data_IF_271387424565
#
_entry.id   IF_271387424565
#
_cell.length_a   1.000
_cell.length_b   1.000
_cell.length_c   1.000
_cell.angle_alpha   90.00
_cell.angle_beta   90.00
_cell.angle_gamma   90.00
#
_symmetry.space_group_name_H-M   'P 1'
#
loop_
_entity.id
_entity.type
_entity.pdbx_description
1 polymer ?
#
# COMPACT_ATOMS: atom_id res chain seq x y z
N UNK A 1 -20.14 -18.07 -7.79
CA UNK A 1 -19.60 -16.54 -8.70
C UNK A 1 -19.13 -15.31 -8.02
N UNK A 2 -17.62 -15.14 -7.63
CA UNK A 2 -17.48 -14.19 -6.85
C UNK A 2 -17.59 -12.71 -7.81
N UNK A 3 -18.19 -12.13 -7.25
CA UNK A 3 -18.61 -11.04 -8.00
C UNK A 3 -16.88 -10.49 -7.66
N UNK A 4 -16.19 -10.02 -8.88
CA UNK A 4 -15.20 -9.26 -9.32
C UNK A 4 -15.94 -7.55 -9.19
N UNK A 5 -15.48 -7.11 -7.61
CA UNK A 5 -15.54 -5.31 -7.80
C UNK A 5 -14.93 -5.14 -9.02
N UNK A 6 -15.68 -4.11 -9.88
CA UNK A 6 -15.03 -3.30 -10.82
C UNK A 6 -13.95 -3.14 -10.22
N UNK A 7 -12.67 -3.31 -10.18
CA UNK A 7 -11.26 -2.55 -9.41
C UNK A 7 -11.00 -1.09 -10.57
N UNK A 8 -11.63 -1.10 -11.67
CA UNK A 8 -12.10 0.08 -12.35
C UNK A 8 -11.99 1.34 -11.77
N UNK A 9 -13.30 1.25 -11.11
CA UNK A 9 -14.17 2.07 -10.08
C UNK A 9 -13.77 2.23 -8.77
N UNK A 10 -12.78 1.86 -8.14
CA UNK A 10 -12.30 1.67 -7.21
C UNK A 10 -11.71 3.53 -6.65
N UNK A 11 -11.20 4.37 -7.12
CA UNK A 11 -11.27 5.35 -7.48
C UNK A 11 -12.35 6.40 -7.00
N UNK A 12 -13.25 6.02 -8.02
CA UNK A 12 -14.44 6.90 -8.15
C UNK A 12 -15.24 6.86 -7.37
N UNK A 13 -15.24 5.28 -6.34
CA UNK A 13 -15.64 5.28 -5.09
C UNK A 13 -15.29 6.30 -4.34
N UNK A 14 -14.10 5.86 -4.12
CA UNK A 14 -13.10 6.71 -3.29
C UNK A 14 -13.05 8.37 -2.78
N UNK A 15 -13.48 8.61 -3.73
CA UNK A 15 -13.45 10.43 -4.39
C UNK A 15 -14.15 10.78 -2.85
N UNK A 16 -15.63 10.65 -3.01
CA UNK A 16 -16.50 11.47 -2.06
C UNK A 16 -16.34 11.12 -0.64
N UNK A 17 -15.55 9.59 0.00
CA UNK A 17 -15.57 9.93 0.90
C UNK A 17 -14.20 10.53 1.70
N UNK A 18 -13.38 10.31 0.99
CA UNK A 18 -11.92 11.21 1.06
C UNK A 18 -12.50 12.79 1.28
N UNK A 19 -13.43 13.21 0.14
CA UNK A 19 -13.81 14.94 0.56
C UNK A 19 -14.73 14.93 1.82
N UNK A 20 -15.71 13.78 1.98
CA UNK A 20 -16.05 13.86 3.07
C UNK A 20 -15.43 13.39 4.20
N UNK A 21 -14.20 12.95 4.69
CA UNK A 21 -13.04 13.22 5.45
C UNK A 21 -12.41 14.46 5.98
N UNK A 22 -12.15 14.97 4.67
CA UNK A 22 -11.23 16.28 4.57
C UNK A 22 -12.43 17.35 5.12
N UNK A 23 -13.91 17.14 4.86
CA UNK A 23 -14.99 18.30 5.44
C UNK A 23 -15.03 18.00 6.84
N UNK A 24 -15.05 17.02 7.22
CA UNK A 24 -15.14 16.56 8.86
C UNK A 24 -13.86 16.99 9.52
N UNK A 25 -12.81 17.74 8.82
CA UNK A 25 -11.66 18.00 9.83
C UNK A 25 -10.74 17.20 9.56
N UNK A 26 -10.68 15.87 8.93
CA UNK A 26 -9.08 15.10 8.75
C UNK A 26 -8.16 15.75 8.40
N UNK A 27 -6.69 16.07 8.97
CA UNK A 27 -5.91 16.96 8.89
C UNK A 27 -5.06 16.17 7.71
N UNK A 28 -5.06 14.84 7.79
CA UNK A 28 -4.86 13.43 6.51
C UNK A 28 -5.83 12.36 6.73
N UNK A 29 -5.60 11.70 5.51
CA UNK A 29 -6.44 10.51 4.77
C UNK A 29 -5.04 9.17 4.43
N UNK A 30 -5.11 8.19 4.81
CA UNK A 30 -4.65 7.27 4.51
C UNK A 30 -5.42 6.32 3.69
N UNK A 31 -5.20 5.40 2.95
CA UNK A 31 -5.99 4.32 2.86
C UNK A 31 -4.76 3.00 2.58
N UNK A 32 -6.16 1.92 3.34
CA UNK A 32 -5.30 0.39 3.08
C UNK A 32 -6.05 -0.63 2.67
N UNK A 33 -5.49 -1.10 1.82
CA UNK A 33 -6.07 -2.48 0.71
C UNK A 33 -5.32 -3.87 1.10
N UNK A 34 -6.68 -4.85 1.23
CA UNK A 34 -6.67 -6.00 1.25
C UNK A 34 -6.74 -7.02 0.30
N UNK A 35 -5.85 -7.86 0.34
CA UNK A 35 -6.38 -9.02 -1.09
C UNK A 35 -5.82 -7.72 -2.87
N UNK A 36 -7.66 -8.24 -2.97
CA UNK A 36 -8.06 -7.44 -4.35
C UNK A 36 -7.80 -5.68 -4.01
N UNK A 37 -8.38 -5.53 -2.84
CA UNK A 37 -8.47 -4.05 -2.87
C UNK A 37 -7.13 -3.24 -2.91
N UNK A 38 -5.75 -3.72 -2.83
CA UNK A 38 -4.45 -3.40 -2.76
C UNK A 38 -4.44 -2.68 -4.19
N UNK A 39 -4.94 -3.34 -5.20
CA UNK A 39 -5.22 -2.61 -6.46
C UNK A 39 -5.87 -1.15 -6.36
N UNK A 40 -6.61 -1.18 -6.22
CA UNK A 40 -7.50 0.30 -6.00
C UNK A 40 -6.44 1.06 -5.00
N UNK A 41 -6.13 0.52 -3.49
CA UNK A 41 -5.00 1.33 -2.83
C UNK A 41 -4.02 2.23 -3.86
N UNK A 42 -3.55 1.24 -4.49
CA UNK A 42 -1.88 1.20 -5.13
C UNK A 42 -2.32 2.54 -6.00
N UNK A 43 -3.57 2.24 -6.72
CA UNK A 43 -4.14 3.27 -8.00
C UNK A 43 -4.17 4.75 -7.19
N UNK A 44 -4.93 5.33 -5.64
CA UNK A 44 -4.88 5.98 -5.36
C UNK A 44 -3.78 6.54 -4.83
N UNK A 45 -3.02 5.80 -4.10
CA UNK A 45 -1.32 6.39 -3.90
C UNK A 45 -0.86 6.87 -5.70
N UNK A 46 -1.27 6.74 -6.65
CA UNK A 46 -0.49 7.50 -7.76
C UNK A 46 -1.47 8.54 -7.93
N UNK A 47 -2.66 9.25 -7.27
CA UNK A 47 -3.50 10.12 -7.59
C UNK A 47 -3.42 11.58 -6.49
N UNK A 48 -2.32 11.43 -5.41
CA UNK A 48 -2.13 12.55 -4.39
C UNK A 48 -3.22 12.75 -3.55
N UNK A 49 -4.05 12.04 -3.98
CA UNK A 49 -5.59 12.41 -3.25
C UNK A 49 -5.61 12.12 -1.43
N UNK A 50 -4.62 11.07 -1.14
CA UNK A 50 -4.03 10.56 -0.18
C UNK A 50 -3.55 10.73 0.34
N UNK A 51 -2.87 11.18 1.32
CA UNK A 51 -1.49 10.80 2.32
C UNK A 51 -0.06 9.88 2.13
N UNK A 52 -1.10 8.88 2.68
CA UNK A 52 -0.30 7.32 2.78
C UNK A 52 -1.25 6.12 2.16
N UNK A 53 -0.58 5.37 1.83
CA UNK A 53 -1.25 4.16 1.51
C UNK A 53 -0.59 2.87 1.69
N UNK A 54 -1.53 2.25 2.35
CA UNK A 54 -0.68 0.41 3.26
C UNK A 54 -1.92 -0.92 2.56
N UNK A 55 -0.81 -1.68 1.74
CA UNK A 55 -1.33 -3.30 1.17
C UNK A 55 -1.04 -4.12 2.47
N UNK A 56 -2.05 -5.17 2.45
CA UNK A 56 -2.00 -5.95 3.20
C UNK A 56 -2.36 -7.42 2.06
N UNK A 57 -0.97 -8.04 2.08
CA UNK A 57 -1.51 -9.07 1.19
C UNK A 57 -1.93 -9.20 0.21
N UNK A 58 -1.22 -7.99 -0.57
CA UNK A 58 -1.47 -7.45 -2.03
C UNK A 58 -1.64 -8.15 -2.94
N UNK A 59 -2.61 -8.15 -4.12
CA UNK A 59 -3.14 -8.96 -5.41
C UNK A 59 -2.95 -8.16 -6.41
N UNK A 60 -2.89 -8.94 -7.32
CA UNK A 60 -3.01 -7.45 -8.47
C UNK A 60 -2.46 -6.80 -9.14
N UNK A 61 -1.04 -6.52 -8.21
CA UNK A 61 -0.18 -4.95 -8.43
C UNK A 61 1.14 -5.68 -8.90
N UNK A 62 1.56 -4.67 -10.07
CA UNK A 62 2.71 -5.29 -10.79
C UNK A 62 4.23 -4.10 -10.28
N UNK A 63 5.50 -4.24 -10.50
CA UNK A 63 6.43 -3.89 -10.16
C UNK A 63 6.15 -2.55 -11.04
N UNK A 64 5.66 -2.08 -11.81
CA UNK A 64 5.36 -0.85 -12.40
C UNK A 64 3.97 -0.27 -11.48
N UNK A 65 3.29 -0.62 -11.29
CA UNK A 65 2.38 -0.27 -10.17
C UNK A 65 2.80 0.30 -9.01
N UNK A 66 3.50 -0.48 -8.65
CA UNK A 66 4.45 0.16 -7.64
C UNK A 66 5.09 1.51 -7.79
N UNK A 67 6.16 1.62 -8.82
CA UNK A 67 6.66 2.56 -9.47
C UNK A 67 5.95 3.99 -9.69
N UNK A 68 4.88 3.56 -9.53
CA UNK A 68 3.84 4.75 -10.30
C UNK A 68 3.75 5.65 -8.81
N UNK A 69 3.49 4.96 -7.71
CA UNK A 69 2.79 5.32 -5.90
C UNK A 69 3.71 6.68 -5.92
N UNK A 70 3.49 7.91 -5.57
CA UNK A 70 3.63 9.03 -5.33
C UNK A 70 3.69 9.41 -4.21
N UNK A 71 3.01 8.76 -3.10
CA UNK A 71 3.22 8.63 -1.64
C UNK A 71 3.77 7.80 -0.72
N UNK A 72 3.89 7.98 0.41
CA UNK A 72 4.32 7.00 1.41
C UNK A 72 3.46 5.66 1.66
N UNK A 73 3.92 4.31 1.10
CA UNK A 73 3.35 3.09 0.86
C UNK A 73 3.94 1.90 2.03
N UNK A 74 3.38 1.25 2.34
CA UNK A 74 3.35 0.49 3.74
C UNK A 74 3.04 -1.33 2.58
N UNK A 75 3.49 -2.27 2.18
CA UNK A 75 3.45 -3.15 1.93
C UNK A 75 3.84 -4.69 3.05
N UNK A 76 2.62 -4.87 3.26
CA UNK A 76 2.89 -6.18 3.82
C UNK A 76 2.26 -7.47 3.63
N UNK A 77 3.58 -8.78 3.27
CA UNK A 77 3.29 -9.61 2.87
C UNK A 77 3.36 -11.14 3.78
N UNK A 78 2.68 -11.97 3.01
CA UNK A 78 2.38 -13.31 3.58
C UNK A 78 4.09 -14.21 3.32
N UNK A 79 4.36 -14.57 4.74
CA UNK A 79 5.24 -15.43 4.02
C UNK A 79 4.95 -16.79 3.09
N UNK A 80 4.01 -17.26 2.92
CA UNK A 80 3.89 -18.52 1.99
C UNK A 80 2.59 -17.66 1.30
N UNK A 81 2.96 -16.83 0.49
CA UNK A 81 2.01 -16.15 -0.42
C UNK A 81 2.24 -16.52 -1.81
N UNK A 82 1.11 -17.37 -2.97
CA UNK A 82 1.49 -17.36 -4.01
C UNK A 82 0.96 -16.42 -5.02
N UNK A 83 0.18 -15.22 -4.50
CA UNK A 83 0.00 -14.36 -5.29
C UNK A 83 0.93 -13.10 -5.61
N UNK A 84 1.47 -12.66 -4.18
CA UNK A 84 2.47 -11.98 -3.78
C UNK A 84 3.83 -12.53 -2.45
N UNK A 85 4.09 -13.64 -3.66
CA UNK A 85 5.45 -14.12 -2.95
C UNK A 85 6.42 -13.31 -2.24
N UNK A 86 7.55 -13.75 -2.00
CA UNK A 86 8.71 -13.11 -1.27
C UNK A 86 9.83 -12.28 -2.66
N UNK A 87 9.84 -13.04 -3.31
CA UNK A 87 10.39 -12.72 -4.54
C UNK A 87 10.02 -11.50 -5.27
N UNK A 88 8.70 -11.20 -5.52
CA UNK A 88 7.73 -10.15 -5.96
C UNK A 88 7.64 -9.31 -4.81
N UNK A 89 7.78 -9.09 -3.23
CA UNK A 89 7.74 -8.27 -2.58
C UNK A 89 9.18 -7.47 -2.61
N UNK A 90 10.14 -8.81 -2.63
CA UNK A 90 11.61 -7.76 -2.89
C UNK A 90 12.16 -6.94 -4.06
N UNK A 91 11.58 -7.29 -5.30
CA UNK A 91 11.07 -6.65 -6.53
C UNK A 91 10.32 -5.00 -6.18
N UNK A 92 9.31 -5.11 -5.44
CA UNK A 92 8.80 -3.88 -4.65
C UNK A 92 10.09 -2.83 -3.92
N UNK A 93 10.64 -3.46 -3.04
CA UNK A 93 11.32 -3.26 -2.26
C UNK A 93 12.14 -2.43 -2.96
N UNK A 94 12.92 -2.95 -3.74
CA UNK A 94 14.07 -2.52 -5.10
C UNK A 94 13.97 -1.70 -5.63
N UNK A 95 12.45 -1.37 -6.32
CA UNK A 95 11.64 -0.04 -6.56
C UNK A 95 11.79 1.31 -5.67
N UNK A 96 11.36 0.57 -4.65
CA UNK A 96 11.04 1.54 -3.51
C UNK A 96 12.08 2.05 -3.05
N UNK A 97 13.38 1.62 -3.14
CA UNK A 97 14.83 1.95 -2.06
C UNK A 97 15.38 2.88 -3.09
N UNK A 98 14.80 1.95 -4.86
CA UNK A 98 15.51 3.78 -5.57
C UNK A 98 15.03 4.76 -5.67
N UNK A 99 13.67 4.93 -5.06
CA UNK A 99 12.91 6.66 -4.72
C UNK A 99 13.54 6.78 -3.79
N UNK A 100 13.61 7.94 -3.76
CA UNK A 100 14.66 9.13 -2.56
C UNK A 100 14.02 9.16 -1.34
N UNK A 101 14.57 9.11 -0.30
CA UNK A 101 14.09 9.23 1.14
C UNK A 101 13.22 9.74 1.74
N UNK A 102 12.75 11.25 0.81
CA UNK A 102 11.48 11.92 1.22
C UNK A 102 10.05 11.07 1.38
N UNK A 103 10.11 10.04 0.07
CA UNK A 103 8.84 9.81 -0.31
C UNK A 103 8.51 8.34 0.39
N UNK A 104 9.12 7.47 1.60
CA UNK A 104 8.62 6.22 1.23
C UNK A 104 9.36 5.17 2.86
N UNK A 105 8.30 5.08 3.42
CA UNK A 105 8.60 4.28 4.54
C UNK A 105 7.78 2.87 4.20
N UNK A 106 9.07 1.94 4.07
CA UNK A 106 8.42 0.69 3.36
C UNK A 106 8.44 -0.48 4.62
N UNK A 107 7.55 -1.33 5.36
CA UNK A 107 7.24 -2.15 6.12
C UNK A 107 6.37 -3.16 5.24
N UNK A 108 7.44 -4.10 5.03
CA UNK A 108 7.57 -5.30 4.35
C UNK A 108 7.34 -6.28 5.69
N UNK A 109 6.26 -6.95 6.22
CA UNK A 109 6.07 -7.84 7.12
C UNK A 109 5.61 -8.83 7.03
N UNK A 110 6.37 -9.81 7.08
CA UNK A 110 5.46 -11.74 6.71
C UNK A 110 5.06 -11.71 7.77
N UNK A 111 3.53 -12.35 7.96
CA UNK A 111 3.00 -12.91 9.44
C UNK A 111 3.15 -14.46 9.08
N UNK A 112 3.60 -15.02 9.98
CA UNK A 112 3.31 -16.57 10.17
C UNK A 112 1.96 -16.40 10.79
N UNK A 113 1.07 -17.19 10.03
CA UNK A 113 -0.09 -17.15 10.46
C UNK A 113 -0.85 -18.73 10.93
N UNK A 114 0.86 -19.25 11.24
CA UNK A 114 0.75 -20.58 12.14
C UNK A 114 0.91 -19.99 13.87
N UNK A 115 1.06 -19.02 13.78
CA UNK A 115 1.63 -18.71 15.44
C UNK A 115 0.84 -16.65 15.83
N UNK A 116 0.47 -15.82 14.74
CA UNK A 116 0.37 -14.58 15.10
C UNK A 116 1.40 -14.02 14.66
N UNK A 117 2.33 -14.17 14.49
CA UNK A 117 4.01 -13.55 15.03
C UNK A 117 4.35 -13.01 14.01
N UNK A 118 4.66 -11.66 13.90
CA UNK A 118 5.57 -11.28 12.81
C UNK A 118 6.96 -11.86 12.51
N UNK A 119 7.18 -11.49 11.72
CA UNK A 119 8.43 -12.88 11.27
C UNK A 119 9.64 -12.15 10.95
N UNK A 120 9.15 -10.67 10.27
CA UNK A 120 10.71 -9.83 9.74
C UNK A 120 9.67 -8.90 9.46
N UNK A 121 10.52 -7.85 10.33
CA UNK A 121 10.37 -6.12 10.51
C UNK A 121 11.65 -5.40 10.28
N UNK A 122 11.60 -5.34 8.80
CA UNK A 122 12.24 -4.35 8.44
C UNK A 122 11.48 -2.75 8.24
N UNK A 123 12.33 -2.05 9.52
CA UNK A 123 11.54 -1.06 9.89
C UNK A 123 12.89 -0.03 9.04
N UNK A 124 12.30 1.05 7.70
CA UNK A 124 12.87 1.91 7.39
C UNK A 124 12.16 3.20 7.97
N UNK A 125 12.35 3.90 9.14
CA UNK A 125 11.66 5.16 9.91
C UNK A 125 12.38 6.21 8.92
N UNK A 126 11.70 7.01 8.56
CA UNK A 126 11.65 8.44 7.93
C UNK A 126 11.39 9.37 8.98
N UNK A 127 12.37 10.13 9.42
CA UNK A 127 12.28 11.63 10.25
C UNK A 127 11.25 12.76 9.33
N UNK A 128 10.53 13.03 9.42
CA UNK A 128 9.60 13.76 8.48
C UNK A 128 10.18 15.56 9.75
N UNK A 129 10.77 16.10 8.75
CA UNK A 129 10.91 17.52 9.23
C UNK A 129 9.89 17.86 8.18
N UNK A 130 9.13 18.82 9.63
CA UNK A 130 7.85 19.35 8.86
C UNK A 130 8.50 20.61 9.01
N UNK A 131 8.80 21.37 8.40
CA UNK A 131 8.42 22.73 8.12
C UNK A 131 7.75 23.67 7.55
#
# INVERSE_FOLDING_TARGET
>A
MIHIHNIGKGIEIAKPIIEALKRKGASAVGFAGFCWGARTVTNLGKTKLVQTSVLLHPSFITVDDIRGVEVPIAILGVEHDSIAPPKLLNQFKQVLDAKSKKQLGILIASCDISDGKLVTEEEKTISTSIS
#
